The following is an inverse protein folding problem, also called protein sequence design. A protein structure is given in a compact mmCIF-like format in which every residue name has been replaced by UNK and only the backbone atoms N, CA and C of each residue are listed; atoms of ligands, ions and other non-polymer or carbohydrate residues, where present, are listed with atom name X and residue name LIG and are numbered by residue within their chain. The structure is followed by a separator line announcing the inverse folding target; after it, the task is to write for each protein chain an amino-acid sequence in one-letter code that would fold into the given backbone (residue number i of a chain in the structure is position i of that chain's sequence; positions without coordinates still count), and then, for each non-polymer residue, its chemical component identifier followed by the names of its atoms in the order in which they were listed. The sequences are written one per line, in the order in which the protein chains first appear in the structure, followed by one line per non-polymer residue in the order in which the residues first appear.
data_IF_075811057391
#
_entry.id   IF_075811057391
#
_cell.length_a   1.000
_cell.length_b   1.000
_cell.length_c   1.000
_cell.angle_alpha   90.00
_cell.angle_beta   90.00
_cell.angle_gamma   90.00
#
_symmetry.space_group_name_H-M   'P 1'
#
loop_
_entity.id
_entity.type
_entity.pdbx_description
1 polymer ?
#
# COMPACT_ATOMS: atom_id res chain seq x y z
N UNK A 1 5.30 3.87 -22.52
CA UNK A 1 5.86 4.23 -20.93
C UNK A 1 4.28 3.65 -19.77
N UNK A 2 4.89 3.13 -18.78
CA UNK A 2 4.34 3.42 -17.29
C UNK A 2 3.35 4.27 -17.17
N UNK A 3 1.82 4.17 -16.78
CA UNK A 3 1.33 5.22 -16.16
C UNK A 3 0.92 4.57 -14.76
N UNK A 4 0.47 6.07 -14.15
CA UNK A 4 -0.61 5.93 -13.24
C UNK A 4 -1.80 5.85 -12.97
N UNK A 5 -2.72 5.33 -12.71
CA UNK A 5 -4.21 5.59 -12.50
C UNK A 5 -4.34 7.01 -12.34
N UNK A 6 -4.63 7.76 -13.04
CA UNK A 6 -5.62 9.40 -13.05
C UNK A 6 -5.44 10.04 -11.72
N UNK A 7 -5.70 9.38 -10.45
CA UNK A 7 -5.75 10.06 -9.34
C UNK A 7 -4.44 9.60 -8.49
N UNK A 8 -4.19 8.51 -8.75
CA UNK A 8 -2.84 8.04 -7.44
C UNK A 8 -1.36 8.82 -7.52
N UNK A 9 -0.72 9.44 -8.61
CA UNK A 9 -0.18 10.30 -8.44
C UNK A 9 -0.47 11.65 -7.59
N UNK A 10 -1.25 12.44 -7.98
CA UNK A 10 -2.07 13.52 -6.99
C UNK A 10 -1.89 12.67 -5.34
N UNK A 11 -2.58 11.37 -5.23
CA UNK A 11 -2.54 11.27 -3.80
C UNK A 11 -0.96 10.77 -3.01
N UNK A 12 -0.33 9.90 -3.92
CA UNK A 12 1.00 10.07 -3.65
C UNK A 12 1.87 11.17 -2.79
N UNK A 13 1.76 11.65 -3.76
CA UNK A 13 2.16 13.25 -3.80
C UNK A 13 1.51 14.40 -2.52
N UNK A 14 0.20 13.78 -2.04
CA UNK A 14 -0.18 14.97 -1.04
C UNK A 14 -0.25 13.93 0.02
N UNK A 15 0.28 12.77 0.16
CA UNK A 15 0.61 11.85 1.35
C UNK A 15 1.88 12.04 1.81
N UNK A 16 2.73 12.54 1.13
CA UNK A 16 4.41 12.86 1.24
C UNK A 16 4.18 14.18 1.93
N UNK A 17 3.90 15.26 0.96
CA UNK A 17 3.42 16.49 1.61
C UNK A 17 2.99 16.48 3.17
N UNK A 18 1.84 15.63 3.25
CA UNK A 18 1.51 15.48 4.62
C UNK A 18 2.59 14.70 5.57
N UNK A 19 3.70 14.28 5.26
CA UNK A 19 4.55 13.80 6.34
C UNK A 19 4.15 12.20 6.29
N UNK A 20 3.10 11.69 5.59
CA UNK A 20 2.53 10.62 5.89
C UNK A 20 3.31 9.33 4.80
N UNK A 21 4.16 8.39 6.46
CA UNK A 21 5.02 7.08 5.30
C UNK A 21 4.44 6.31 4.35
N UNK A 22 4.44 5.86 3.47
CA UNK A 22 3.88 5.16 2.15
C UNK A 22 5.35 3.96 2.21
N UNK A 23 4.60 2.72 2.05
CA UNK A 23 5.30 1.69 1.67
C UNK A 23 4.34 0.77 0.50
N UNK A 24 5.67 -0.04 -0.10
CA UNK A 24 4.82 -0.95 -1.06
C UNK A 24 4.61 -2.39 -0.62
N UNK A 25 4.27 -3.12 -0.97
CA UNK A 25 3.47 -4.84 -0.70
C UNK A 25 2.97 -5.23 -1.96
N UNK A 26 3.68 -6.16 -2.51
CA UNK A 26 3.42 -6.77 -3.81
C UNK A 26 3.69 -8.09 -4.10
N UNK A 27 3.03 -9.20 -4.42
CA UNK A 27 3.72 -10.50 -5.24
C UNK A 27 3.86 -10.67 -5.69
N UNK A 28 4.64 -9.89 -6.57
CA UNK A 28 5.08 -9.91 -7.75
C UNK A 28 6.17 -10.48 -8.02
N UNK A 29 6.45 -11.84 -9.01
CA UNK A 29 7.69 -12.96 -8.64
C UNK A 29 8.59 -11.73 -9.30
N UNK A 30 8.51 -10.65 -10.07
CA UNK A 30 9.51 -9.97 -10.77
C UNK A 30 9.60 -8.86 -9.99
N UNK A 31 10.51 -8.67 -9.01
CA UNK A 31 10.31 -7.77 -7.82
C UNK A 31 11.74 -6.67 -8.83
N UNK A 32 11.90 -6.97 -9.89
CA UNK A 32 13.43 -6.05 -10.35
C UNK A 32 12.16 -5.47 -11.92
N UNK A 33 11.74 -6.15 -12.71
CA UNK A 33 10.85 -5.01 -12.85
C UNK A 33 9.92 -4.26 -12.26
N UNK A 34 9.51 -4.88 -11.07
CA UNK A 34 8.31 -3.74 -10.67
C UNK A 34 8.86 -2.66 -10.11
N UNK A 35 10.53 -2.79 -9.88
CA UNK A 35 11.54 -1.44 -9.33
C UNK A 35 11.89 -0.71 -10.38
N UNK A 36 11.85 -1.22 -11.62
CA UNK A 36 12.12 -0.57 -12.76
C UNK A 36 11.27 0.22 -12.95
N UNK A 37 9.90 0.04 -13.44
CA UNK A 37 8.29 0.64 -13.42
C UNK A 37 8.84 1.59 -12.36
N UNK A 38 8.48 1.61 -10.87
CA UNK A 38 8.80 2.52 -10.17
C UNK A 38 9.59 3.37 -9.79
N UNK A 39 10.83 3.45 -10.73
CA UNK A 39 12.12 4.64 -11.19
C UNK A 39 11.68 5.37 -12.01
N UNK A 40 10.85 4.57 -13.29
CA UNK A 40 10.76 5.51 -14.59
C UNK A 40 9.19 6.17 -14.55
N UNK A 41 8.76 5.91 -12.76
CA UNK A 41 7.68 6.76 -12.71
C UNK A 41 8.13 7.81 -11.88
N UNK A 42 9.02 7.79 -11.26
CA UNK A 42 9.85 8.62 -10.24
C UNK A 42 9.29 8.45 -9.25
N UNK A 43 8.84 7.58 -8.37
CA UNK A 43 7.73 7.85 -7.23
C UNK A 43 8.54 6.38 -6.43
N UNK A 44 9.60 5.69 -6.56
CA UNK A 44 10.28 4.75 -5.93
C UNK A 44 11.13 5.50 -4.76
N UNK A 45 11.00 6.54 -4.87
CA UNK A 45 12.28 7.30 -3.36
C UNK A 45 11.22 7.91 -2.72
N UNK A 46 9.89 7.79 -2.95
CA UNK A 46 8.45 8.36 -2.21
C UNK A 46 8.19 7.05 -0.59
N UNK A 47 8.55 5.71 -0.84
CA UNK A 47 8.25 4.66 -0.24
C UNK A 47 9.11 4.45 0.78
N UNK A 48 8.73 4.74 1.79
CA UNK A 48 9.81 4.04 3.02
C UNK A 48 10.78 2.35 3.53
N UNK A 49 9.08 1.71 2.51
CA UNK A 49 10.00 0.52 2.31
C UNK A 49 8.87 -0.27 1.62
N UNK A 50 9.99 -1.17 0.57
CA UNK A 50 9.37 -1.98 -0.93
C UNK A 50 9.64 -3.26 -0.55
N UNK A 51 8.75 -3.68 -0.13
CA UNK A 51 8.36 -5.43 -0.04
C UNK A 51 7.85 -5.92 -1.20
N UNK A 52 8.60 -6.19 -2.17
CA UNK A 52 8.13 -6.75 -3.62
C UNK A 52 8.98 -8.15 -3.66
N UNK A 53 7.80 -9.37 -3.97
CA UNK A 53 8.71 -10.68 -3.58
C UNK A 53 7.48 -11.44 -3.68
N UNK A 54 7.59 -12.77 -4.12
CA UNK A 54 6.16 -14.05 -4.32
C UNK A 54 6.81 -14.53 -2.78
N UNK A 55 4.86 -14.94 -2.43
CA UNK A 55 4.58 -15.26 -0.72
C UNK A 55 4.10 -16.17 -0.81
N UNK A 56 3.59 -17.14 -0.40
CA UNK A 56 2.68 -18.39 0.09
C UNK A 56 1.48 -17.71 0.82
N UNK A 57 1.93 -16.70 1.70
CA UNK A 57 0.95 -15.70 2.25
C UNK A 57 0.87 -15.01 2.04
N UNK A 58 -0.92 -14.31 1.57
CA UNK A 58 -1.55 -13.65 1.16
C UNK A 58 -0.99 -12.22 1.73
N UNK A 59 0.27 -11.45 1.39
CA UNK A 59 0.64 -10.17 2.04
C UNK A 59 0.88 -10.17 3.21
N UNK A 60 0.47 -11.50 3.99
CA UNK A 60 0.93 -11.05 5.79
C UNK A 60 2.69 -10.77 5.99
N UNK A 61 3.48 -11.65 5.70
CA UNK A 61 4.73 -11.79 5.33
C UNK A 61 5.37 -10.25 5.28
N UNK A 62 4.77 -9.73 4.05
CA UNK A 62 4.68 -8.44 3.95
C UNK A 62 5.05 -7.29 4.84
N UNK A 63 3.56 -7.26 5.32
CA UNK A 63 3.23 -6.81 5.90
C UNK A 63 3.68 -6.80 7.98
N UNK A 64 4.83 -7.81 7.85
CA UNK A 64 5.22 -8.18 8.98
C UNK A 64 7.11 -7.60 8.76
N UNK A 65 7.59 -7.50 7.58
CA UNK A 65 8.55 -6.88 6.90
C UNK A 65 8.59 -5.53 6.93
N UNK A 66 7.30 -4.79 6.96
CA UNK A 66 6.81 -3.23 6.92
C UNK A 66 7.01 -2.90 8.42
N UNK A 67 6.08 -3.56 9.32
CA UNK A 67 6.28 -3.40 10.49
C UNK A 67 7.34 -3.30 10.98
N UNK A 68 8.78 -4.47 10.95
CA UNK A 68 9.54 -4.50 11.46
C UNK A 68 10.61 -3.36 11.03
N UNK A 69 10.38 -2.98 9.49
CA UNK A 69 11.40 -1.51 8.86
C UNK A 69 10.99 -0.71 9.66
N UNK A 70 9.68 -0.33 10.18
CA UNK A 70 9.16 1.01 10.04
C UNK A 70 9.03 0.97 11.77
N UNK A 71 8.44 0.52 12.48
CA UNK A 71 8.21 0.31 13.76
C UNK A 71 6.61 0.49 13.99
N UNK A 72 6.11 0.99 12.95
CA UNK A 72 4.49 1.03 12.50
C UNK A 72 3.55 0.03 13.31
N UNK A 73 2.44 0.47 14.02
CA UNK A 73 1.59 -0.75 14.82
C UNK A 73 0.66 -1.54 13.48
N UNK A 74 -0.06 -2.42 13.36
CA UNK A 74 -0.51 -2.99 12.38
C UNK A 74 -1.67 -1.81 12.53
N UNK A 75 -2.42 -1.92 13.55
CA UNK A 75 -3.78 -0.82 13.85
C UNK A 75 -3.24 0.59 13.27
N UNK A 76 -2.42 0.55 13.00
CA UNK A 76 -2.16 2.70 12.69
C UNK A 76 -1.62 2.09 10.98
N UNK A 77 -1.71 0.94 10.46
CA UNK A 77 -1.76 0.99 8.55
C UNK A 77 -3.24 1.53 8.26
N UNK A 78 -3.10 1.77 6.80
CA UNK A 78 -4.07 1.90 6.08
C UNK A 78 -3.79 1.35 4.35
N UNK A 79 -4.25 -0.08 4.07
CA UNK A 79 -4.20 -0.55 3.26
C UNK A 79 -4.88 -0.81 1.52
N UNK A 80 -4.77 -0.51 1.04
CA UNK A 80 -5.34 -0.53 -0.33
C UNK A 80 -4.92 -1.44 -1.13
N UNK A 81 -5.92 -2.64 -1.66
CA UNK A 81 -5.53 -4.00 -2.51
C UNK A 81 -6.70 -4.40 -3.25
N UNK A 82 -6.21 -4.62 -4.89
CA UNK A 82 -7.71 -5.25 -5.72
C UNK A 82 -7.93 -6.68 -5.16
N UNK A 83 -6.99 -7.59 -4.89
CA UNK A 83 -7.15 -9.25 -4.58
C UNK A 83 -7.86 -8.99 -2.93
N UNK A 84 -8.92 -9.20 -3.38
CA UNK A 84 -9.83 -9.66 -1.66
C UNK A 84 -9.08 -10.99 -1.16
N UNK A 85 -8.11 -11.77 -1.27
CA UNK A 85 -7.63 -12.45 -0.45
C UNK A 85 -6.46 -11.91 0.51
N UNK A 86 -6.01 -11.16 -0.06
CA UNK A 86 -5.12 -10.03 0.80
C UNK A 86 -5.79 -9.05 1.20
N UNK A 87 -6.83 -8.27 1.26
CA UNK A 87 -7.63 -7.51 2.19
C UNK A 87 -8.04 -8.96 2.99
N UNK A 88 -8.85 -9.89 3.21
CA UNK A 88 -9.07 -10.91 3.98
C UNK A 88 -7.83 -11.01 5.20
N UNK A 89 -7.05 -11.77 4.23
CA UNK A 89 -5.73 -11.55 5.22
C UNK A 89 -4.85 -10.93 6.00
N UNK A 90 -4.47 -9.45 5.44
CA UNK A 90 -4.17 -8.06 5.85
C UNK A 90 -5.31 -7.78 7.46
N UNK A 91 -6.29 -7.72 6.61
CA UNK A 91 -6.94 -7.25 7.96
C UNK A 91 -7.61 -7.78 9.04
N UNK A 92 -7.25 -9.45 9.23
CA UNK A 92 -7.19 -10.33 10.05
C UNK A 92 -5.78 -10.03 11.48
N UNK A 93 -5.16 -8.83 10.61
CA UNK A 93 -3.91 -8.67 11.58
C UNK A 93 -4.19 -7.19 12.33
N UNK A 94 -5.24 -6.18 11.55
CA UNK A 94 -5.44 -5.40 12.40
C UNK A 94 -5.48 -3.76 11.56
N UNK A 95 -4.84 -4.58 10.24
CA UNK A 95 -4.74 -3.31 9.59
C UNK A 95 -5.89 -2.82 8.76
N UNK A 96 -6.19 -1.46 8.93
CA UNK A 96 -7.44 -1.25 7.96
C UNK A 96 -7.44 -1.51 6.60
N UNK A 97 -8.11 -2.01 6.04
CA UNK A 97 -7.85 -2.87 4.76
C UNK A 97 -9.08 -2.34 3.92
N UNK A 98 -8.64 -1.78 2.20
CA UNK A 98 -10.03 -1.59 1.55
C UNK A 98 -9.65 -1.72 0.14
N UNK A 99 -10.51 -2.66 -0.48
CA UNK A 99 -10.08 -3.46 -1.63
C UNK A 99 -10.64 -2.34 -2.52
N UNK A 100 -10.21 -2.13 -3.73
CA UNK A 100 -10.23 -1.77 -4.82
C UNK A 100 -10.12 -2.26 -6.33
N UNK A 101 -11.25 -1.78 -6.78
CA UNK A 101 -11.39 -2.51 -8.26
C UNK A 101 -11.09 -1.86 -9.37
N UNK A 102 -10.40 -0.48 -9.45
CA UNK A 102 -9.68 0.28 -10.69
C UNK A 102 -8.69 1.17 -10.42
N UNK A 103 -7.50 0.52 -9.55
CA UNK A 103 -6.56 1.47 -9.02
C UNK A 103 -7.11 2.31 -7.80
N UNK A 104 -6.29 3.30 -7.14
CA UNK A 104 -6.54 4.02 -5.60
C UNK A 104 -6.78 5.37 -6.99
N UNK A 105 -7.85 5.31 -6.08
CA UNK A 105 -8.34 6.92 -6.68
C UNK A 105 -9.30 7.93 -5.00
N UNK A 106 -9.63 8.89 -5.20
CA UNK A 106 -10.00 9.72 -4.10
C UNK A 106 -10.80 9.25 -3.86
N UNK A 107 -11.96 8.48 -3.87
CA UNK A 107 -13.02 8.23 -3.39
C UNK A 107 -12.90 6.77 -2.39
N UNK A 108 -11.89 6.18 -2.76
CA UNK A 108 -11.13 5.23 -2.41
C UNK A 108 -10.33 5.51 -1.10
N UNK A 109 -9.57 6.50 -1.18
CA UNK A 109 -8.77 7.33 -0.46
C UNK A 109 -9.84 7.88 0.47
N UNK A 110 -10.90 8.55 0.43
CA UNK A 110 -11.88 9.03 1.42
C UNK A 110 -12.45 8.08 1.86
N UNK A 111 -12.83 6.65 1.43
CA UNK A 111 -13.51 5.55 2.24
C UNK A 111 -12.53 5.15 2.84
N UNK A 112 -11.21 5.17 2.69
CA UNK A 112 -9.86 4.58 3.69
C UNK A 112 -10.23 5.44 4.53
N UNK A 113 -10.12 6.79 4.19
CA UNK A 113 -9.45 7.34 6.00
C UNK A 113 -10.68 7.43 6.85
N UNK A 114 -12.03 7.47 5.95
CA UNK A 114 -13.44 7.34 7.04
C UNK A 114 -13.11 6.41 7.78
N UNK A 115 -13.17 5.24 7.32
CA UNK A 115 -12.67 3.78 8.10
C UNK A 115 -11.38 3.47 8.99
N UNK A 116 -10.39 3.93 8.45
CA UNK A 116 -9.27 4.11 9.24
C UNK A 116 -9.20 5.24 10.77
N UNK A 117 -9.97 5.78 10.50
CA UNK A 117 -10.53 6.71 11.91
C UNK A 117 -11.37 6.39 12.55
N UNK A 118 -12.49 5.24 12.47
CA UNK A 118 -13.29 5.00 13.14
C UNK A 118 -12.68 3.80 13.83
N UNK A 119 -11.62 2.79 13.62
CA UNK A 119 -11.21 1.93 13.58
C UNK A 119 -9.86 2.35 14.56
N UNK A 120 -9.60 3.52 14.73
CA UNK A 120 -8.55 4.32 15.71
C UNK A 120 -9.10 5.19 16.88
N UNK A 121 -10.39 4.69 16.86
CA UNK A 121 -11.25 5.61 18.01
C UNK A 121 -11.51 4.18 19.42
#
# INVERSE_FOLDING_TARGET
MPSLYPHAEGILYALKEKGIDMAIASRSPTPDIAKTFLDKLGIKSMFVAQEIFSSWSHKTEHFQRIHRRTGVPFNSMLFFDDEDRNIESVSKTGVTSILVGNGLNIGALRQGLTKFSQNSA
#
